data_IF_047869191773
#
_entry.id   IF_047869191773
#
_cell.length_a   1.000
_cell.length_b   1.000
_cell.length_c   1.000
_cell.angle_alpha   90.00
_cell.angle_beta   90.00
_cell.angle_gamma   90.00
#
_symmetry.space_group_name_H-M   'P 1'
#
loop_
_entity.id
_entity.type
_entity.pdbx_description
1 polymer ?
#
# COMPACT_ATOMS: atom_id res chain seq x y z
N UNK A 1 11.47 22.13 -67.61
CA UNK A 1 12.69 22.83 -66.60
C UNK A 1 12.05 23.67 -66.08
N UNK A 2 11.63 23.60 -64.84
CA UNK A 2 11.64 22.70 -62.96
C UNK A 2 11.06 22.66 -62.36
N UNK A 3 10.42 21.87 -62.00
CA UNK A 3 9.53 21.51 -60.82
C UNK A 3 10.03 21.95 -59.74
N UNK A 4 9.68 23.17 -58.68
CA UNK A 4 10.15 23.11 -57.71
C UNK A 4 9.54 22.70 -56.02
N UNK A 5 9.27 21.55 -56.35
CA UNK A 5 9.02 20.81 -55.04
C UNK A 5 9.38 21.52 -54.07
N UNK A 6 8.58 22.24 -53.08
CA UNK A 6 8.97 22.88 -52.06
C UNK A 6 8.61 22.07 -50.80
N UNK A 7 9.70 21.37 -50.43
CA UNK A 7 10.27 20.08 -49.47
C UNK A 7 9.65 21.10 -48.49
N UNK A 8 8.36 20.76 -47.80
CA UNK A 8 8.12 21.46 -46.11
C UNK A 8 9.40 20.83 -45.30
N UNK A 9 10.03 21.16 -44.76
CA UNK A 9 10.21 20.97 -43.70
C UNK A 9 9.64 20.82 -42.41
N UNK A 10 9.57 19.18 -42.38
CA UNK A 10 8.62 18.87 -40.91
C UNK A 10 9.83 19.14 -39.91
N UNK A 11 8.96 20.62 -39.10
CA UNK A 11 9.28 20.72 -37.75
C UNK A 11 9.54 19.41 -36.70
N UNK A 12 10.91 18.58 -36.51
CA UNK A 12 11.12 18.36 -35.58
C UNK A 12 10.10 18.44 -34.25
N UNK A 13 9.19 17.21 -34.25
CA UNK A 13 8.54 17.66 -32.78
C UNK A 13 9.73 17.30 -31.71
N UNK A 14 10.41 17.97 -31.08
CA UNK A 14 11.14 18.42 -29.92
C UNK A 14 10.32 18.07 -28.82
N UNK A 15 9.92 16.39 -28.37
CA UNK A 15 9.11 16.27 -27.08
C UNK A 15 9.65 17.06 -26.48
N UNK A 16 8.55 18.27 -25.64
CA UNK A 16 9.21 19.22 -24.80
C UNK A 16 9.22 18.66 -23.43
N UNK A 17 10.24 18.45 -22.90
CA UNK A 17 10.70 17.64 -21.72
C UNK A 17 10.54 18.53 -20.58
N UNK A 18 10.04 19.68 -20.60
CA UNK A 18 10.28 20.16 -19.54
C UNK A 18 8.04 20.42 -18.57
N UNK A 19 8.63 19.86 -17.39
CA UNK A 19 7.25 19.95 -16.90
C UNK A 19 6.88 21.21 -16.21
N UNK A 20 5.64 21.85 -16.38
CA UNK A 20 5.43 23.21 -15.81
C UNK A 20 4.24 22.76 -14.96
N UNK A 21 4.21 23.23 -13.62
CA UNK A 21 2.59 23.17 -12.69
C UNK A 21 2.41 24.18 -11.73
N UNK A 22 1.32 24.52 -11.66
CA UNK A 22 0.93 25.46 -10.09
C UNK A 22 1.00 24.91 -9.31
N UNK A 23 1.91 25.54 -7.92
CA UNK A 23 2.16 24.78 -6.88
C UNK A 23 1.90 26.00 -6.01
N UNK A 24 0.87 25.48 -4.84
CA UNK A 24 1.22 26.57 -3.76
C UNK A 24 2.37 26.89 -3.04
N UNK A 25 2.74 28.68 -2.79
CA UNK A 25 3.89 28.51 -2.28
C UNK A 25 4.27 27.96 -1.17
N UNK A 26 3.53 28.23 -0.21
CA UNK A 26 3.65 26.93 1.29
C UNK A 26 4.15 25.98 1.18
N UNK A 27 3.19 24.87 0.48
CA UNK A 27 3.88 23.96 0.10
C UNK A 27 5.07 23.55 -0.42
N UNK A 28 5.26 24.28 -1.85
CA UNK A 28 6.52 24.24 -2.81
C UNK A 28 7.60 24.48 -1.34
N UNK A 29 7.53 25.48 -0.50
CA UNK A 29 9.09 25.82 0.61
C UNK A 29 8.94 24.49 1.38
N UNK A 30 7.71 24.30 2.04
CA UNK A 30 7.89 23.11 2.73
C UNK A 30 7.96 21.81 2.27
N UNK A 31 7.79 21.65 0.79
CA UNK A 31 8.43 20.33 -0.05
C UNK A 31 9.99 20.45 -0.02
N UNK A 32 10.27 21.54 -0.86
CA UNK A 32 11.70 21.84 -0.35
C UNK A 32 12.45 21.86 0.44
N UNK A 33 12.27 22.12 1.21
CA UNK A 33 12.79 21.79 3.30
C UNK A 33 12.90 20.14 3.12
N UNK A 34 11.86 19.70 3.06
CA UNK A 34 11.88 17.79 3.30
C UNK A 34 12.81 17.41 2.21
N UNK A 35 12.85 18.02 0.22
CA UNK A 35 13.55 17.41 -0.39
C UNK A 35 15.14 17.79 0.12
N UNK A 36 15.53 18.76 0.31
CA UNK A 36 16.82 18.34 1.09
C UNK A 36 17.58 18.02 2.00
N UNK A 37 16.56 17.74 2.82
CA UNK A 37 16.85 17.50 4.11
C UNK A 37 17.20 15.76 3.68
N UNK A 38 16.40 14.70 2.94
CA UNK A 38 16.79 14.09 2.31
C UNK A 38 17.84 13.58 1.65
N UNK A 39 18.27 14.63 0.59
CA UNK A 39 19.09 14.85 -0.49
C UNK A 39 18.68 14.54 -1.87
N UNK A 40 17.39 14.82 -1.71
CA UNK A 40 16.42 14.66 -3.29
C UNK A 40 16.74 15.73 -3.90
N UNK A 41 16.24 16.27 -5.19
CA UNK A 41 15.80 17.00 -5.79
C UNK A 41 14.35 17.34 -6.61
N UNK A 42 13.95 18.24 -6.65
CA UNK A 42 12.24 18.19 -7.42
C UNK A 42 12.09 17.66 -8.64
N UNK A 43 13.46 17.88 -9.25
CA UNK A 43 13.48 16.58 -10.67
C UNK A 43 13.12 15.09 -9.82
N UNK A 44 13.83 15.09 -8.91
CA UNK A 44 13.72 13.45 -8.64
C UNK A 44 12.36 13.35 -8.53
N UNK A 45 11.83 13.98 -7.68
CA UNK A 45 10.16 14.00 -7.03
C UNK A 45 8.93 13.30 -8.19
N UNK A 46 9.31 14.17 -9.08
CA UNK A 46 8.40 14.84 -10.05
C UNK A 46 8.85 13.18 -11.28
N UNK A 47 10.26 13.13 -11.54
CA UNK A 47 10.44 11.73 -12.43
C UNK A 47 9.89 10.52 -11.21
N UNK A 48 9.90 10.27 -10.37
CA UNK A 48 9.27 9.36 -9.01
C UNK A 48 8.00 9.13 -9.20
N UNK A 49 7.09 10.24 -9.23
CA UNK A 49 5.59 10.31 -9.27
C UNK A 49 5.41 10.01 -10.48
N UNK A 50 6.09 10.05 -11.81
CA UNK A 50 5.57 9.77 -12.84
C UNK A 50 5.73 8.26 -13.29
N UNK A 51 7.05 7.30 -12.80
CA UNK A 51 7.05 6.04 -12.25
C UNK A 51 5.99 5.46 -11.46
N UNK A 52 5.78 6.13 -10.59
CA UNK A 52 4.80 5.42 -9.55
C UNK A 52 3.93 5.30 -10.39
N UNK A 53 2.84 6.66 -10.93
CA UNK A 53 1.81 6.65 -12.01
C UNK A 53 1.45 5.13 -12.99
N UNK A 54 2.90 5.66 -13.57
CA UNK A 54 3.15 4.01 -14.69
C UNK A 54 2.99 2.99 -14.07
N UNK A 55 3.01 2.17 -12.79
CA UNK A 55 3.31 1.31 -12.18
C UNK A 55 2.37 0.94 -11.94
N UNK A 56 1.11 1.71 -10.84
CA UNK A 56 0.21 1.31 -9.99
C UNK A 56 -1.10 2.13 -11.14
N UNK A 57 -1.18 2.97 -11.92
CA UNK A 57 -1.94 3.58 -12.77
C UNK A 57 -2.47 5.00 -11.70
N UNK A 58 -2.67 4.74 -10.95
CA UNK A 58 -2.59 5.85 -9.45
C UNK A 58 -2.08 6.67 -9.34
N UNK A 59 -2.27 8.13 -8.45
CA UNK A 59 -1.53 9.08 -8.04
C UNK A 59 -0.88 8.66 -6.81
N UNK A 60 0.30 9.21 -6.17
CA UNK A 60 0.47 9.23 -4.75
C UNK A 60 -0.46 9.63 -3.85
N UNK A 61 -1.79 8.95 -3.72
CA UNK A 61 -2.83 9.94 -2.50
C UNK A 61 -1.89 9.05 -1.56
N UNK A 62 -2.13 10.53 -0.32
CA UNK A 62 -2.23 9.49 1.22
C UNK A 62 -3.01 8.42 0.97
N UNK A 63 -2.47 7.01 1.79
CA UNK A 63 -3.12 6.05 1.78
C UNK A 63 -4.69 6.58 2.25
N UNK A 64 -5.73 6.27 1.99
CA UNK A 64 -7.10 6.71 2.70
C UNK A 64 -6.86 5.49 3.62
N UNK A 65 -6.73 5.85 4.97
CA UNK A 65 -7.08 5.16 5.86
C UNK A 65 -8.45 4.06 5.58
N UNK A 66 -8.04 3.12 5.12
CA UNK A 66 -9.41 2.51 4.79
C UNK A 66 -10.25 1.81 6.28
N UNK A 67 -11.24 3.14 6.30
CA UNK A 67 -11.70 2.71 7.90
C UNK A 67 -12.30 1.10 7.80
N UNK A 68 -12.21 0.82 8.89
CA UNK A 68 -12.14 -0.93 9.07
C UNK A 68 -13.63 -1.05 8.61
N UNK A 69 -13.11 -2.13 7.83
CA UNK A 69 -14.65 -1.79 6.93
C UNK A 69 -15.30 -3.40 7.17
N UNK A 70 -16.56 -2.75 8.46
CA UNK A 70 -17.39 -3.68 9.51
C UNK A 70 -18.36 -4.84 8.46
N UNK A 71 -17.69 -5.58 7.84
CA UNK A 71 -19.22 -6.97 7.61
C UNK A 71 -19.77 -7.24 8.48
N UNK A 72 -21.41 -6.75 8.28
CA UNK A 72 -22.17 -7.23 9.02
C UNK A 72 -23.53 -8.01 8.24
N UNK A 73 -23.32 -9.20 8.65
CA UNK A 73 -23.30 -10.92 8.33
C UNK A 73 -24.81 -10.70 8.32
N UNK A 74 -25.49 -11.49 7.60
CA UNK A 74 -27.11 -11.46 7.84
C UNK A 74 -27.36 -12.79 8.98
N UNK A 75 -28.32 -13.23 9.36
CA UNK A 75 -28.42 -14.30 10.36
C UNK A 75 -28.35 -15.67 9.63
N UNK A 76 -28.71 -16.12 8.63
CA UNK A 76 -28.20 -17.09 7.87
C UNK A 76 -26.79 -16.93 7.37
N UNK A 77 -26.12 -16.16 6.89
CA UNK A 77 -24.27 -16.15 6.71
C UNK A 77 -24.32 -16.61 8.28
N UNK A 78 -24.14 -15.95 9.66
CA UNK A 78 -23.68 -16.40 10.64
C UNK A 78 -24.34 -17.81 11.06
N UNK A 79 -24.89 -18.69 10.92
CA UNK A 79 -25.65 -19.94 10.84
C UNK A 79 -24.76 -20.74 10.14
N UNK A 80 -24.40 -20.14 8.69
CA UNK A 80 -23.42 -21.27 7.97
C UNK A 80 -22.11 -21.23 8.61
N UNK A 81 -21.95 -19.78 8.80
CA UNK A 81 -20.41 -20.05 9.42
C UNK A 81 -20.60 -20.90 10.52
N UNK A 82 -21.09 -20.89 11.49
CA UNK A 82 -21.03 -21.70 12.76
C UNK A 82 -20.94 -22.92 12.22
N UNK A 83 -21.77 -23.62 11.05
CA UNK A 83 -22.18 -24.89 10.98
C UNK A 83 -20.73 -25.66 10.36
N UNK A 84 -20.31 -24.31 9.48
CA UNK A 84 -18.57 -24.60 9.23
C UNK A 84 -17.62 -24.86 10.06
N UNK A 85 -17.77 -23.90 11.32
CA UNK A 85 -16.88 -23.96 12.21
C UNK A 85 -16.78 -25.23 12.87
N UNK A 86 -18.33 -25.61 13.46
CA UNK A 86 -18.25 -27.35 13.84
C UNK A 86 -17.74 -28.12 13.08
N UNK A 87 -17.87 -27.62 11.30
CA UNK A 87 -17.05 -29.26 11.27
C UNK A 87 -15.76 -29.24 10.74
N UNK A 88 -15.22 -27.82 10.90
CA UNK A 88 -14.17 -27.98 10.85
C UNK A 88 -13.36 -27.77 11.74
N UNK A 89 -14.06 -27.82 13.40
CA UNK A 89 -13.01 -27.84 14.61
C UNK A 89 -13.59 -29.16 15.42
N UNK A 90 -12.43 -29.87 15.89
CA UNK A 90 -12.59 -30.59 16.78
C UNK A 90 -12.69 -30.62 18.17
N UNK A 91 -13.97 -30.72 19.11
CA UNK A 91 -14.13 -30.42 20.26
C UNK A 91 -12.46 -31.07 21.13
N UNK A 92 -11.48 -29.69 22.08
CA UNK A 92 -10.37 -30.73 22.53
C UNK A 92 -10.90 -31.35 24.08
N UNK A 93 -10.65 -32.94 24.14
CA UNK A 93 -10.86 -33.15 25.68
C UNK A 93 -10.42 -32.24 26.50
N UNK A 94 -11.27 -32.24 27.69
CA UNK A 94 -10.76 -31.72 28.87
C UNK A 94 -9.69 -31.99 29.82
N UNK A 95 -9.62 -33.40 29.46
CA UNK A 95 -7.92 -33.86 29.97
C UNK A 95 -6.88 -32.94 29.34
N UNK A 96 -7.27 -32.13 27.64
CA UNK A 96 -5.82 -32.39 27.50
C UNK A 96 -5.75 -30.35 28.09
N UNK A 97 -7.12 -29.57 28.62
CA UNK A 97 -7.04 -28.54 29.39
C UNK A 97 -6.48 -28.96 30.64
N UNK A 98 -6.07 -29.58 31.74
CA UNK A 98 -5.51 -29.93 32.91
C UNK A 98 -5.89 -29.05 34.19
N UNK A 99 -7.16 -28.41 33.85
CA UNK A 99 -7.49 -27.83 34.26
C UNK A 99 -6.83 -26.27 34.38
N UNK A 100 -6.14 -25.86 33.39
CA UNK A 100 -5.35 -24.52 32.95
C UNK A 100 -6.72 -24.07 31.92
N UNK A 101 -6.13 -22.88 31.38
CA UNK A 101 -7.35 -22.38 30.29
C UNK A 101 -6.04 -22.19 28.91
N UNK A 102 -7.17 -21.70 27.96
CA UNK A 102 -6.14 -21.71 27.20
C UNK A 102 -5.37 -20.61 26.93
N UNK A 103 -5.12 -19.61 27.80
CA UNK A 103 -4.51 -18.53 27.29
C UNK A 103 -3.26 -19.03 28.66
N UNK A 104 -3.42 -19.56 29.39
CA UNK A 104 -2.40 -20.22 30.49
C UNK A 104 -1.54 -20.81 30.04
N UNK A 105 -1.99 -22.02 29.20
CA UNK A 105 -0.74 -22.94 28.25
C UNK A 105 -0.39 -21.92 27.21
N UNK A 106 -0.92 -21.05 26.32
CA UNK A 106 -0.31 -20.24 25.81
C UNK A 106 1.08 -19.52 26.35
N UNK A 107 0.71 -18.77 27.49
CA UNK A 107 1.95 -17.93 27.70
C UNK A 107 2.56 -19.06 28.17
N UNK A 108 2.53 -20.41 28.68
CA UNK A 108 3.92 -21.33 29.31
C UNK A 108 4.35 -21.20 28.27
N UNK A 109 4.35 -22.10 26.78
CA UNK A 109 4.12 -22.31 25.93
C UNK A 109 5.26 -21.17 24.92
N UNK A 110 4.71 -19.75 25.17
CA UNK A 110 5.23 -19.20 24.78
C UNK A 110 7.10 -18.41 25.69
N UNK A 111 6.46 -18.56 27.07
CA UNK A 111 7.93 -18.84 27.90
C UNK A 111 8.86 -19.13 27.68
N UNK A 112 8.53 -20.86 27.45
CA UNK A 112 9.35 -21.32 26.91
C UNK A 112 10.11 -21.45 25.86
N UNK A 113 9.44 -20.95 25.04
CA UNK A 113 10.31 -20.37 23.90
C UNK A 113 10.80 -19.71 23.89
N UNK A 114 10.64 -18.73 24.88
CA UNK A 114 11.54 -17.56 25.05
C UNK A 114 13.00 -17.86 25.65
N UNK A 115 12.62 -18.68 26.39
CA UNK A 115 13.64 -19.32 27.78
C UNK A 115 14.98 -19.99 26.93
N UNK A 116 14.21 -20.73 25.79
CA UNK A 116 14.87 -21.34 24.75
C UNK A 116 15.90 -20.64 23.55
N UNK A 117 15.43 -19.48 23.79
CA UNK A 117 16.90 -18.50 22.67
C UNK A 117 17.72 -17.58 23.68
N UNK A 118 18.11 -17.58 25.52
CA UNK A 118 18.93 -16.96 25.39
C UNK A 118 19.87 -18.28 26.15
#
# INVERSE_FOLDING_TARGET
METALSKKRSRSNRDDSIVTARVPVEIKRQGNAVLKKIGSTPTELVNAAYQYVLKREELPVEARLLEPHVIKLTDEQKKTLRERSERATCAVPESFWQGKSYKDLLEEAMREKYEALA
#
